data_IF_660328215600
#
_entry.id   IF_660328215600
#
_cell.length_a   1.000
_cell.length_b   1.000
_cell.length_c   1.000
_cell.angle_alpha   90.00
_cell.angle_beta   90.00
_cell.angle_gamma   90.00
#
_symmetry.space_group_name_H-M   'P 1'
#
loop_
_entity.id
_entity.type
_entity.pdbx_description
1 polymer ?
#
# COMPACT_ATOMS: atom_id res chain seq x y z
N UNK A 1 -63.02 -22.81 -35.35
CA UNK A 1 -63.38 -21.36 -34.80
C UNK A 1 -62.15 -20.64 -34.07
N UNK A 2 -61.85 -19.39 -34.12
CA UNK A 2 -61.07 -18.51 -34.08
C UNK A 2 -60.18 -18.94 -32.26
N UNK A 3 -59.50 -18.43 -32.07
CA UNK A 3 -58.10 -17.50 -32.34
C UNK A 3 -56.65 -17.94 -31.85
N UNK A 4 -55.71 -17.09 -32.21
CA UNK A 4 -54.15 -17.10 -32.01
C UNK A 4 -54.15 -16.42 -30.46
N UNK A 5 -53.13 -17.07 -29.66
CA UNK A 5 -52.81 -16.45 -28.53
C UNK A 5 -51.51 -16.13 -28.88
N UNK A 6 -51.08 -14.79 -28.91
CA UNK A 6 -49.69 -14.18 -28.90
C UNK A 6 -48.67 -14.33 -28.00
N UNK A 7 -47.59 -14.10 -28.59
CA UNK A 7 -46.31 -14.66 -27.59
C UNK A 7 -45.86 -13.03 -27.09
N UNK A 8 -45.74 -12.79 -25.83
CA UNK A 8 -45.48 -11.28 -25.03
C UNK A 8 -44.30 -11.84 -24.59
N UNK A 9 -43.09 -11.48 -25.08
CA UNK A 9 -41.77 -11.08 -24.96
C UNK A 9 -41.92 -10.52 -23.84
N UNK A 10 -41.58 -10.56 -22.12
CA UNK A 10 -41.46 -9.85 -21.33
C UNK A 10 -39.71 -9.40 -21.43
N UNK A 11 -39.55 -8.35 -21.57
CA UNK A 11 -38.17 -7.67 -21.59
C UNK A 11 -38.37 -7.50 -19.90
N UNK A 12 -37.40 -8.14 -19.13
CA UNK A 12 -37.24 -7.70 -17.61
C UNK A 12 -36.00 -6.87 -17.65
N UNK A 13 -36.17 -5.60 -18.13
CA UNK A 13 -35.28 -4.29 -17.48
C UNK A 13 -35.35 -4.42 -15.95
N UNK A 14 -34.03 -4.84 -15.20
CA UNK A 14 -34.21 -4.92 -13.84
C UNK A 14 -33.30 -3.56 -13.45
N UNK A 15 -34.29 -2.73 -13.12
CA UNK A 15 -34.02 -1.40 -12.81
C UNK A 15 -33.82 -1.90 -11.04
N UNK A 16 -32.63 -2.21 -10.55
CA UNK A 16 -32.26 -2.26 -9.42
C UNK A 16 -32.65 -1.07 -8.45
N UNK A 17 -33.32 -1.28 -7.76
CA UNK A 17 -33.99 -0.39 -6.86
C UNK A 17 -33.04 0.48 -5.42
N UNK A 18 -32.36 1.69 -5.55
CA UNK A 18 -31.57 2.86 -4.79
C UNK A 18 -32.13 2.52 -3.49
N UNK A 19 -31.76 1.88 -2.73
CA UNK A 19 -31.82 1.81 -1.23
C UNK A 19 -31.72 3.31 -0.81
N UNK A 20 -32.70 3.72 0.29
CA UNK A 20 -33.26 4.95 0.11
C UNK A 20 -32.48 5.66 1.59
N UNK A 21 -30.73 5.48 1.74
CA UNK A 21 -30.14 5.64 2.41
C UNK A 21 -29.95 7.07 2.48
N UNK A 22 -30.28 7.84 3.68
CA UNK A 22 -29.60 8.80 4.31
C UNK A 22 -29.09 9.66 3.48
N UNK A 23 -29.31 11.00 3.02
CA UNK A 23 -28.81 11.93 2.34
C UNK A 23 -27.22 12.08 2.42
N UNK A 24 -26.45 11.71 1.76
CA UNK A 24 -24.66 12.36 2.15
C UNK A 24 -24.24 13.35 2.45
N UNK A 25 -24.20 14.14 3.00
CA UNK A 25 -23.75 15.62 2.48
C UNK A 25 -22.09 15.81 3.32
N UNK A 26 -21.18 16.49 2.25
CA UNK A 26 -20.19 16.58 2.61
C UNK A 26 -19.78 18.19 2.29
N UNK A 27 -18.75 18.54 2.88
CA UNK A 27 -18.05 20.14 2.91
C UNK A 27 -17.30 20.57 1.86
N UNK A 28 -16.15 19.18 1.41
CA UNK A 28 -15.66 19.02 0.21
C UNK A 28 -15.56 17.92 -0.39
N UNK A 29 -15.08 18.03 -1.68
CA UNK A 29 -15.31 16.71 -2.65
C UNK A 29 -13.54 15.66 -2.94
N UNK A 30 -13.29 16.60 -2.74
CA UNK A 30 -11.66 16.23 -3.04
C UNK A 30 -10.95 16.99 -1.62
N UNK A 31 -10.42 17.04 -0.60
CA UNK A 31 -10.02 17.34 0.68
C UNK A 31 -9.09 16.61 0.79
N UNK A 32 -7.47 16.71 0.99
CA UNK A 32 -6.83 15.88 1.56
C UNK A 32 -7.30 15.06 2.81
N UNK A 33 -6.94 13.27 2.79
CA UNK A 33 -6.99 12.77 3.67
C UNK A 33 -6.06 11.42 3.50
N UNK A 34 -4.75 12.09 3.70
CA UNK A 34 -3.63 11.19 4.13
C UNK A 34 -2.57 11.52 5.10
N UNK A 35 -1.68 10.98 5.80
CA UNK A 35 -1.09 11.01 7.03
C UNK A 35 0.38 11.98 6.64
N UNK A 36 0.72 12.01 4.93
CA UNK A 36 1.83 13.19 4.70
C UNK A 36 1.44 14.17 5.12
N UNK A 37 2.70 14.97 5.62
CA UNK A 37 3.07 16.59 5.74
C UNK A 37 1.91 17.40 4.36
N UNK A 38 1.06 18.08 4.55
CA UNK A 38 0.25 19.29 3.93
C UNK A 38 1.32 19.98 3.30
N UNK A 39 2.50 20.24 3.76
CA UNK A 39 3.75 21.05 3.69
C UNK A 39 4.59 20.09 2.44
N UNK A 40 4.54 18.88 2.24
CA UNK A 40 4.87 18.07 1.60
C UNK A 40 4.21 18.37 -0.23
N UNK A 41 5.15 18.94 -1.35
CA UNK A 41 4.95 19.35 -2.51
C UNK A 41 4.85 18.41 -3.21
N UNK A 42 4.98 17.24 -3.02
CA UNK A 42 5.80 15.91 -3.41
C UNK A 42 6.80 15.87 -4.26
N UNK A 43 7.26 15.09 -5.36
CA UNK A 43 8.82 15.15 -5.30
C UNK A 43 9.22 14.52 -7.06
N UNK A 44 10.35 14.89 -7.58
CA UNK A 44 9.90 13.96 -8.77
C UNK A 44 10.46 12.77 -9.25
N UNK A 45 10.68 11.87 -8.12
CA UNK A 45 10.60 10.41 -8.51
C UNK A 45 9.27 10.09 -7.97
N UNK A 46 7.87 10.96 -8.20
CA UNK A 46 6.80 9.71 -8.50
C UNK A 46 5.70 10.07 -7.38
N UNK A 47 6.60 10.70 -6.03
CA UNK A 47 5.79 10.85 -5.05
C UNK A 47 4.55 12.14 -5.10
N UNK A 48 3.45 11.78 -4.47
CA UNK A 48 2.65 12.70 -4.28
C UNK A 48 2.11 13.87 -3.80
N UNK A 49 2.20 15.03 -3.77
CA UNK A 49 1.77 15.57 -2.38
C UNK A 49 1.13 15.30 -1.70
N UNK A 50 1.35 16.11 0.04
CA UNK A 50 0.90 15.22 1.19
C UNK A 50 -0.72 15.61 1.18
N UNK A 51 -0.91 17.34 0.18
CA UNK A 51 -2.64 17.50 0.13
C UNK A 51 -3.68 16.51 -0.57
N UNK A 52 -2.90 15.80 -0.94
CA UNK A 52 -3.33 14.69 -2.51
C UNK A 52 -4.47 13.91 -1.75
N UNK A 53 -5.85 14.09 -2.40
CA UNK A 53 -7.02 12.72 -1.93
C UNK A 53 -6.89 11.86 -2.32
N UNK A 54 -6.77 10.51 -1.67
CA UNK A 54 -6.67 9.09 -1.83
C UNK A 54 -7.46 8.31 -1.60
N UNK A 55 -8.04 7.43 -2.29
CA UNK A 55 -9.08 6.63 -2.30
C UNK A 55 -9.02 5.64 -1.01
N UNK A 56 -9.86 5.70 0.02
CA UNK A 56 -9.85 4.94 0.95
C UNK A 56 -10.86 3.33 1.15
N UNK A 57 -10.87 3.27 -0.25
CA UNK A 57 -11.47 1.47 -0.52
C UNK A 57 -10.35 0.46 -0.05
N UNK A 58 -10.73 -0.46 0.16
CA UNK A 58 -9.91 -1.71 1.47
C UNK A 58 -9.16 -2.29 0.63
N UNK A 59 -8.10 -2.07 0.60
CA UNK A 59 -6.57 -2.85 0.19
C UNK A 59 -7.16 -4.24 0.22
N UNK A 60 -7.92 -4.98 0.30
CA UNK A 60 -8.23 -6.39 0.07
C UNK A 60 -9.36 -6.99 -0.56
N UNK A 61 -9.67 -5.68 -1.14
CA UNK A 61 -10.45 -5.95 -2.48
C UNK A 61 -9.57 -6.13 -4.18
N UNK A 62 -8.19 -5.79 -3.69
CA UNK A 62 -7.49 -6.00 -4.84
C UNK A 62 -6.92 -7.68 -4.33
N UNK A 63 -6.78 -8.34 -4.00
CA UNK A 63 -6.70 -9.69 -3.00
C UNK A 63 -7.73 -10.89 -4.33
N UNK A 64 -7.65 -12.09 -4.09
CA UNK A 64 -8.13 -13.03 -4.76
C UNK A 64 -9.47 -13.31 -3.82
N UNK A 65 -10.56 -13.14 -4.46
CA UNK A 65 -11.86 -14.18 -3.40
C UNK A 65 -11.37 -15.07 -2.15
N UNK A 66 -11.92 -15.07 -1.08
CA UNK A 66 -12.15 -15.65 0.00
C UNK A 66 -10.60 -15.42 0.65
N UNK A 67 -9.52 -14.38 0.02
CA UNK A 67 -8.64 -13.90 1.16
C UNK A 67 -8.29 -13.91 2.90
N UNK A 68 -7.47 -14.43 3.60
CA UNK A 68 -7.40 -14.33 4.39
C UNK A 68 -5.99 -13.70 4.94
N UNK A 69 -5.29 -13.11 3.66
CA UNK A 69 -3.68 -12.60 3.85
C UNK A 69 -4.24 -11.18 4.63
N UNK A 70 -3.14 -11.61 5.56
CA UNK A 70 -2.40 -9.83 6.14
C UNK A 70 -2.09 -9.00 5.26
N UNK A 71 -2.18 -8.00 5.02
CA UNK A 71 -1.71 -6.87 4.38
C UNK A 71 -0.95 -5.83 5.22
N UNK A 72 0.20 -6.12 5.17
CA UNK A 72 1.38 -5.15 6.39
C UNK A 72 2.44 -4.45 5.52
N UNK A 73 2.32 -3.26 5.76
CA UNK A 73 3.09 -1.70 5.12
C UNK A 73 4.73 -1.94 5.63
N UNK A 74 5.03 -1.56 4.54
CA UNK A 74 6.92 -1.50 4.97
C UNK A 74 6.74 -0.23 5.60
N UNK A 75 7.27 -0.27 7.13
CA UNK A 75 7.43 1.03 7.64
C UNK A 75 8.77 1.63 8.45
N UNK A 76 8.68 2.79 8.14
CA UNK A 76 10.88 3.35 8.48
C UNK A 76 10.14 4.71 9.33
N UNK A 77 10.92 4.21 10.20
CA UNK A 77 10.83 5.16 11.08
C UNK A 77 12.15 6.29 11.38
N UNK A 78 12.11 6.59 10.33
CA UNK A 78 13.83 7.34 10.19
C UNK A 78 13.83 8.37 9.62
N UNK A 79 12.60 9.36 9.80
CA UNK A 79 12.57 10.61 9.57
C UNK A 79 12.72 11.60 11.20
N UNK A 80 13.97 11.57 10.89
CA UNK A 80 14.55 12.54 12.29
C UNK A 80 14.73 13.62 12.84
N UNK A 81 15.07 14.38 13.54
CA UNK A 81 15.88 15.87 13.58
C UNK A 81 16.81 15.90 12.21
N UNK A 82 17.93 15.58 12.07
CA UNK A 82 18.58 15.22 10.90
C UNK A 82 17.92 15.31 9.67
N UNK A 83 18.19 16.30 9.03
CA UNK A 83 17.95 16.39 7.53
C UNK A 83 18.28 15.49 6.58
N UNK A 84 17.35 15.06 6.15
CA UNK A 84 17.84 13.87 4.89
C UNK A 84 17.76 14.55 3.49
N UNK A 85 17.92 13.51 2.73
CA UNK A 85 17.95 14.21 1.03
C UNK A 85 16.32 14.60 0.78
N UNK A 86 15.49 14.62 1.75
CA UNK A 86 13.98 15.26 1.27
C UNK A 86 13.64 15.78 2.27
N UNK A 87 12.86 16.64 2.53
CA UNK A 87 12.02 17.34 3.80
C UNK A 87 11.09 16.70 3.26
N UNK A 88 10.16 15.68 4.50
CA UNK A 88 8.64 15.16 4.18
C UNK A 88 8.02 16.01 4.98
N UNK A 89 8.42 17.06 5.80
CA UNK A 89 7.64 17.80 6.81
C UNK A 89 6.76 17.33 7.91
N UNK A 90 7.48 16.41 8.42
CA UNK A 90 7.55 15.81 9.79
C UNK A 90 8.44 14.87 10.35
N UNK A 91 8.26 14.88 11.28
CA UNK A 91 8.79 13.41 12.08
C UNK A 91 8.46 12.07 12.70
N UNK A 92 9.79 10.88 12.66
CA UNK A 92 8.92 9.72 13.01
C UNK A 92 8.49 9.63 14.28
N UNK A 93 9.26 10.60 15.71
CA UNK A 93 9.22 9.96 16.88
C UNK A 93 8.23 11.01 17.32
N UNK A 94 7.16 11.78 16.52
CA UNK A 94 5.92 12.68 16.49
C UNK A 94 5.00 11.99 16.87
N UNK A 95 4.01 11.41 18.29
CA UNK A 95 2.92 10.68 18.42
C UNK A 95 1.77 11.26 17.72
N UNK A 96 1.67 12.66 17.33
CA UNK A 96 0.54 13.28 16.84
C UNK A 96 0.90 12.78 15.21
N UNK A 97 1.96 12.43 14.38
CA UNK A 97 2.06 11.70 13.67
C UNK A 97 1.99 10.32 13.25
N UNK A 98 3.00 9.58 14.25
CA UNK A 98 2.63 8.03 14.50
C UNK A 98 0.56 7.82 14.59
N UNK A 99 0.11 9.00 15.34
CA UNK A 99 -1.47 8.64 15.20
C UNK A 99 -2.19 8.72 14.09
N UNK A 100 -1.52 10.02 13.06
CA UNK A 100 -2.28 10.14 12.01
C UNK A 100 -2.31 8.95 10.57
N UNK A 101 -0.64 7.94 10.84
CA UNK A 101 0.35 7.23 10.45
C UNK A 101 -0.99 6.18 10.43
N UNK A 102 -1.03 5.53 11.58
CA UNK A 102 -2.03 4.29 11.51
C UNK A 102 -3.35 4.71 11.39
N UNK A 103 -4.28 5.22 11.61
CA UNK A 103 -5.31 5.70 11.32
C UNK A 103 -5.98 5.77 9.89
N UNK A 104 -4.42 6.70 9.02
CA UNK A 104 -4.63 6.24 7.76
C UNK A 104 -4.21 5.10 6.71
N UNK A 105 -3.36 4.40 7.52
CA UNK A 105 -3.44 2.86 7.14
C UNK A 105 -4.60 2.07 7.23
N UNK A 106 -5.43 2.32 8.68
CA UNK A 106 -6.17 1.51 8.80
C UNK A 106 -7.33 1.98 8.40
N UNK A 107 -7.35 3.07 7.30
CA UNK A 107 -8.32 3.60 6.87
C UNK A 107 -8.58 3.20 5.32
N UNK A 108 -7.26 2.39 5.20
CA UNK A 108 -6.93 1.66 3.82
C UNK A 108 -6.79 0.36 3.65
N UNK A 109 -7.30 -0.37 4.64
CA UNK A 109 -7.44 -1.75 5.17
C UNK A 109 -6.04 -2.46 5.20
N UNK A 110 -4.89 -1.50 5.83
CA UNK A 110 -3.46 -2.23 6.20
C UNK A 110 -3.83 -2.87 7.53
N UNK A 111 -3.19 -4.06 7.80
CA UNK A 111 -2.96 -5.19 9.08
C UNK A 111 -2.01 -4.74 9.92
N UNK A 112 -1.21 -4.04 9.46
CA UNK A 112 0.01 -3.84 10.54
C UNK A 112 1.01 -3.50 9.81
N UNK A 113 2.40 -3.28 10.23
CA UNK A 113 3.49 -3.06 9.33
C UNK A 113 4.54 -4.01 10.17
N UNK A 114 5.67 -3.69 8.77
CA UNK A 114 6.74 -4.46 8.98
C UNK A 114 7.76 -3.18 9.29
N UNK A 115 8.73 -3.03 10.15
CA UNK A 115 9.57 -1.73 11.07
C UNK A 115 10.82 -1.98 10.73
N UNK A 116 11.17 -1.11 9.43
CA UNK A 116 12.83 -1.18 9.25
C UNK A 116 13.35 -1.15 10.61
N UNK A 117 14.27 -1.23 11.09
CA UNK A 117 15.22 -1.31 12.59
C UNK A 117 16.35 -1.47 11.96
N UNK A 118 17.74 -0.37 12.74
CA UNK A 118 18.57 -0.70 12.68
C UNK A 118 18.94 -0.49 14.73
N UNK A 119 18.89 -1.80 15.62
CA UNK A 119 19.32 -1.56 16.40
C UNK A 119 18.39 -1.17 17.72
N UNK A 120 19.13 -2.02 18.89
CA UNK A 120 18.74 -0.88 20.53
C UNK A 120 19.48 0.57 20.22
N UNK A 121 18.81 1.28 21.01
CA UNK A 121 19.41 2.94 21.03
C UNK A 121 19.68 3.58 19.50
N UNK A 122 19.23 2.96 18.48
CA UNK A 122 18.86 3.78 17.50
C UNK A 122 18.09 4.69 17.19
N UNK A 123 17.93 5.66 16.50
CA UNK A 123 16.88 6.93 16.42
C UNK A 123 15.11 5.71 15.93
N UNK A 124 15.77 4.92 15.04
CA UNK A 124 14.56 4.24 14.23
C UNK A 124 13.90 3.58 15.59
N UNK A 125 14.51 2.85 16.54
CA UNK A 125 14.45 2.42 17.42
C UNK A 125 13.82 3.40 18.65
N UNK A 126 13.94 4.37 19.15
CA UNK A 126 13.25 5.42 19.73
C UNK A 126 12.07 6.18 18.86
N UNK A 127 12.12 6.42 17.70
CA UNK A 127 10.57 6.71 16.76
C UNK A 127 9.67 5.26 16.61
N UNK A 128 10.02 4.47 16.56
CA UNK A 128 9.04 3.03 16.52
C UNK A 128 8.59 2.74 18.26
N UNK A 129 9.33 3.12 19.06
CA UNK A 129 8.56 2.96 20.74
C UNK A 129 7.64 4.23 20.66
N UNK A 130 7.81 5.81 20.37
CA UNK A 130 7.02 6.51 20.07
C UNK A 130 6.26 6.39 19.60
N UNK A 131 5.97 5.55 18.53
CA UNK A 131 4.71 5.23 17.66
C UNK A 131 4.02 3.72 18.35
N UNK A 132 4.62 2.93 19.32
CA UNK A 132 3.69 1.84 19.74
C UNK A 132 2.23 2.23 19.47
N UNK A 133 2.50 3.20 21.10
CA UNK A 133 0.93 3.72 21.56
C UNK A 133 -0.14 3.75 20.65
N UNK A 134 -0.16 4.62 19.24
CA UNK A 134 -0.68 4.66 18.20
C UNK A 134 -1.02 3.48 17.54
N UNK A 135 -0.38 2.86 17.45
CA UNK A 135 -0.38 1.10 16.60
C UNK A 135 -1.18 0.81 17.87
N UNK A 136 -1.01 0.52 19.11
CA UNK A 136 -1.93 -0.28 20.18
C UNK A 136 -3.98 0.39 20.46
N UNK A 137 -3.88 1.89 19.42
CA UNK A 137 -5.06 2.73 19.37
C UNK A 137 -6.05 1.51 17.89
N UNK A 138 -5.08 1.08 17.04
CA UNK A 138 -5.51 0.20 15.86
C UNK A 138 -5.08 -1.28 16.95
N UNK A 139 -6.06 -1.93 17.69
CA UNK A 139 -6.33 -3.72 17.82
C UNK A 139 -5.91 -4.62 16.64
N UNK A 140 -6.35 -4.33 15.96
CA UNK A 140 -6.45 -5.41 14.49
C UNK A 140 -4.59 -5.19 13.95
N UNK A 141 -4.24 -4.62 14.22
CA UNK A 141 -3.03 -4.13 13.84
C UNK A 141 -1.83 -4.56 14.11
N UNK A 142 -0.95 -5.84 13.37
CA UNK A 142 -0.16 -6.35 14.28
C UNK A 142 1.16 -5.64 13.84
N UNK A 143 2.53 -6.02 14.32
CA UNK A 143 3.99 -5.11 13.94
C UNK A 143 5.28 -6.53 13.64
N UNK A 144 5.92 -6.56 12.73
CA UNK A 144 7.37 -7.44 12.88
C UNK A 144 8.37 -6.28 13.17
N UNK A 145 9.41 -6.46 13.07
CA UNK A 145 10.59 -5.97 13.19
C UNK A 145 11.28 -6.78 11.95
N UNK A 146 11.64 -5.51 11.20
CA UNK A 146 13.04 -5.93 9.95
C UNK A 146 14.70 -5.84 10.79
N UNK A 147 15.03 -6.78 11.28
CA UNK A 147 16.82 -6.26 11.32
C UNK A 147 17.76 -5.36 9.87
N UNK A 148 17.57 -4.15 9.57
CA UNK A 148 18.51 -4.36 8.24
C UNK A 148 20.26 -3.90 8.53
N UNK A 149 20.66 -4.03 7.83
CA UNK A 149 22.42 -4.43 7.73
C UNK A 149 22.53 -3.06 8.18
N UNK A 150 22.22 -1.66 8.24
CA UNK A 150 22.49 -0.57 8.84
C UNK A 150 22.56 -0.86 10.13
N UNK A 151 22.10 -2.19 11.01
CA UNK A 151 22.17 -2.07 12.43
C UNK A 151 24.08 -2.48 13.04
N UNK A 152 24.58 -2.98 11.53
CA UNK A 152 25.92 -3.32 11.83
C UNK A 152 27.11 -1.87 11.74
N UNK A 153 26.67 -1.36 11.15
CA UNK A 153 27.00 0.85 10.43
C UNK A 153 26.62 1.00 12.61
N UNK A 154 25.24 0.71 13.04
CA UNK A 154 25.00 1.53 13.71
C UNK A 154 25.30 1.50 15.01
N UNK A 155 25.08 0.22 15.07
CA UNK A 155 24.50 -0.92 16.76
C UNK A 155 25.16 -2.29 16.47
N UNK A 156 26.34 -2.11 16.34
CA UNK A 156 26.63 -3.66 16.18
C UNK A 156 27.28 -3.80 17.79
N UNK A 157 27.19 -4.97 18.54
CA UNK A 157 27.45 -5.25 20.10
C UNK A 157 28.90 -5.02 19.96
N UNK A 158 29.82 -4.59 20.90
CA UNK A 158 31.43 -4.41 21.40
C UNK A 158 32.11 -5.64 21.12
N UNK A 159 32.71 -5.79 20.31
CA UNK A 159 33.77 -7.16 19.80
C UNK A 159 32.65 -8.25 19.12
N UNK A 160 31.33 -7.58 18.54
CA UNK A 160 31.05 -8.84 18.59
C UNK A 160 31.37 -9.14 16.72
N UNK A 161 31.27 -10.85 16.52
CA UNK A 161 31.53 -11.36 14.83
C UNK A 161 29.08 -10.87 14.56
N UNK A 162 29.56 -11.15 13.36
CA UNK A 162 28.28 -11.16 12.40
C UNK A 162 26.85 -11.74 13.05
N UNK A 163 27.37 -13.10 13.71
CA UNK A 163 26.06 -14.05 14.52
C UNK A 163 25.64 -13.77 15.58
N UNK A 164 27.02 -13.10 16.39
CA UNK A 164 26.97 -12.45 17.84
C UNK A 164 25.83 -11.13 18.03
N UNK A 165 26.03 -10.27 16.69
CA UNK A 165 25.28 -9.24 16.64
C UNK A 165 23.91 -9.42 16.58
N UNK A 166 23.44 -10.20 15.47
CA UNK A 166 21.97 -10.83 14.99
C UNK A 166 21.65 -10.94 15.98
N UNK A 167 22.49 -12.34 17.12
CA UNK A 167 21.72 -12.68 18.35
C UNK A 167 21.71 -11.81 19.27
N UNK A 168 22.37 -10.70 19.64
CA UNK A 168 22.09 -9.61 20.57
C UNK A 168 21.26 -8.49 20.04
N UNK A 169 20.95 -8.31 19.03
CA UNK A 169 19.74 -7.86 18.39
C UNK A 169 18.57 -8.54 18.95
N UNK A 170 18.23 -10.12 19.02
CA UNK A 170 16.93 -10.89 18.54
C UNK A 170 16.57 -10.89 20.26
N UNK A 171 18.28 -10.74 21.27
CA UNK A 171 18.09 -10.92 22.82
C UNK A 171 17.02 -9.48 23.57
N UNK A 172 17.57 -8.31 22.85
CA UNK A 172 16.99 -6.83 22.98
C UNK A 172 15.13 -7.56 22.02
N UNK A 173 15.11 -7.88 21.01
CA UNK A 173 13.64 -7.28 20.60
C UNK A 173 12.99 -8.90 21.22
N UNK A 174 13.10 -9.61 21.83
CA UNK A 174 12.34 -10.96 22.72
C UNK A 174 12.52 -9.90 24.24
N UNK A 175 13.02 -9.22 24.57
CA UNK A 175 12.48 -8.28 25.48
C UNK A 175 11.66 -7.54 26.02
N UNK A 176 11.94 -6.40 24.80
CA UNK A 176 10.95 -5.14 24.71
C UNK A 176 9.67 -5.63 23.51
N UNK A 177 10.03 -6.44 22.52
CA UNK A 177 8.65 -6.71 21.56
C UNK A 177 7.87 -7.57 21.34
N UNK A 178 8.86 -8.80 21.30
CA UNK A 178 7.70 -10.40 21.56
C UNK A 178 6.58 -10.08 23.33
N UNK A 179 6.74 -9.65 23.97
CA UNK A 179 6.15 -9.51 25.13
C UNK A 179 4.75 -9.09 24.30
N UNK A 180 4.56 -8.27 23.48
CA UNK A 180 2.73 -7.20 22.94
C UNK A 180 2.74 -8.08 22.07
N UNK A 181 1.28 -8.33 22.19
CA UNK A 181 0.31 -9.11 22.01
C UNK A 181 0.00 -8.30 20.67
N UNK A 182 0.61 -7.50 19.64
CA UNK A 182 0.40 -7.01 18.39
C UNK A 182 1.93 -7.40 17.48
N UNK A 183 2.61 -7.94 18.37
CA UNK A 183 3.75 -8.55 17.71
C UNK A 183 3.35 -9.78 16.90
N UNK A 184 3.74 -9.68 15.31
CA UNK A 184 3.51 -10.57 14.59
C UNK A 184 3.58 -11.85 14.75
N UNK A 185 2.92 -13.03 14.49
CA UNK A 185 3.14 -14.15 14.90
C UNK A 185 2.44 -15.52 13.94
N UNK A 186 3.30 -16.37 13.29
CA UNK A 186 2.95 -17.03 12.90
C UNK A 186 3.33 -18.55 13.25
N UNK A 187 1.73 -19.58 13.55
CA UNK A 187 2.03 -20.64 14.23
C UNK A 187 2.42 -20.37 15.69
N UNK A 188 2.20 -19.11 16.21
CA UNK A 188 2.48 -18.67 17.60
C UNK A 188 3.79 -18.39 17.84
N UNK A 189 5.17 -18.48 17.12
CA UNK A 189 6.13 -17.69 17.02
C UNK A 189 6.25 -16.18 16.19
N UNK A 190 7.11 -15.49 16.94
CA UNK A 190 7.74 -14.13 16.65
C UNK A 190 8.07 -14.50 14.92
N UNK A 191 7.07 -14.16 14.14
CA UNK A 191 8.43 -13.22 12.94
C UNK A 191 9.32 -12.40 12.99
N UNK A 192 10.59 -12.54 12.30
CA UNK A 192 11.97 -11.55 12.09
C UNK A 192 11.71 -11.44 10.67
N UNK A 193 12.34 -10.16 10.44
CA UNK A 193 12.71 -10.16 8.71
C UNK A 193 14.18 -10.00 8.82
N UNK A 194 15.03 -9.90 8.01
CA UNK A 194 16.23 -9.18 7.70
C UNK A 194 16.16 -8.85 6.07
N UNK A 195 17.11 -7.63 6.17
CA UNK A 195 17.10 -6.70 5.31
C UNK A 195 18.48 -6.79 4.74
N UNK A 196 19.30 -6.88 3.40
CA UNK A 196 20.48 -6.63 2.91
C UNK A 196 21.84 -7.49 3.86
N UNK A 197 21.46 -8.22 4.72
CA UNK A 197 22.19 -9.01 5.59
C UNK A 197 23.89 -9.59 4.52
N UNK A 198 23.75 -9.96 3.73
CA UNK A 198 24.51 -10.41 2.46
C UNK A 198 25.65 -9.34 2.40
N UNK A 199 24.96 -8.17 2.27
CA UNK A 199 25.99 -7.22 2.17
C UNK A 199 27.07 -6.78 3.14
N UNK A 200 26.45 -7.26 4.27
CA UNK A 200 27.66 -7.27 5.81
C UNK A 200 28.14 -8.28 5.68
N UNK A 201 28.38 -9.38 5.39
CA UNK A 201 29.16 -11.12 5.41
C UNK A 201 28.01 -11.87 5.37
N UNK A 202 28.55 -13.35 5.67
CA UNK A 202 27.39 -14.41 5.90
C UNK A 202 27.37 -15.14 6.81
N UNK A 203 26.11 -14.46 7.49
CA UNK A 203 25.76 -14.96 8.54
C UNK A 203 25.16 -16.41 8.47
N UNK A 204 26.12 -17.56 9.41
CA UNK A 204 25.34 -18.85 10.06
C UNK A 204 23.93 -18.54 10.49
N UNK A 205 23.04 -18.98 9.22
CA UNK A 205 21.81 -19.10 9.69
C UNK A 205 21.33 -20.25 10.25
N UNK A 206 21.86 -21.60 10.11
CA UNK A 206 21.43 -22.34 10.99
C UNK A 206 22.21 -22.41 12.96
N UNK A 207 22.98 -21.66 12.69
CA UNK A 207 23.61 -21.66 13.74
C UNK A 207 22.71 -20.43 14.81
N UNK A 208 22.40 -19.48 14.09
CA UNK A 208 21.25 -18.55 14.87
C UNK A 208 20.13 -19.09 14.65
N UNK A 209 19.49 -19.65 13.78
CA UNK A 209 18.12 -20.39 14.23
C UNK A 209 18.23 -21.72 15.00
N UNK A 210 19.56 -22.23 15.47
CA UNK A 210 19.53 -23.29 16.84
C UNK A 210 19.63 -22.44 18.26
N UNK A 211 20.14 -21.35 18.09
CA UNK A 211 20.07 -20.23 19.13
C UNK A 211 18.68 -19.85 19.79
N UNK A 212 17.94 -19.49 18.65
CA UNK A 212 16.62 -18.99 18.89
C UNK A 212 15.52 -19.79 17.94
N UNK A 213 15.63 -21.10 18.39
CA UNK A 213 14.46 -21.93 17.71
C UNK A 213 13.33 -21.44 18.07
N UNK A 214 12.89 -20.44 18.67
CA UNK A 214 11.45 -19.85 19.11
C UNK A 214 11.29 -19.01 18.01
N UNK A 215 12.03 -18.30 16.84
CA UNK A 215 12.09 -17.26 16.37
C UNK A 215 11.89 -17.65 15.15
N UNK A 216 11.08 -17.47 13.93
CA UNK A 216 10.96 -17.50 12.48
C UNK A 216 11.76 -16.22 11.92
N UNK A 217 12.82 -17.10 11.07
CA UNK A 217 13.29 -16.19 10.49
C UNK A 217 12.81 -16.15 8.57
N UNK A 218 12.66 -15.01 8.35
CA UNK A 218 11.64 -14.58 7.29
C UNK A 218 13.15 -13.86 5.91
N UNK A 219 13.41 -14.29 5.58
CA UNK A 219 14.75 -13.73 4.13
C UNK A 219 14.19 -12.84 3.30
N UNK A 220 15.17 -12.12 2.68
CA UNK A 220 14.74 -11.27 1.78
C UNK A 220 15.14 -11.98 0.22
N UNK A 221 14.16 -11.69 -0.82
CA UNK A 221 13.85 -12.56 -1.93
C UNK A 221 13.77 -14.28 -1.97
N UNK A 222 13.84 -14.69 -3.19
CA UNK A 222 13.88 -15.85 -3.77
C UNK A 222 14.83 -17.55 -2.86
N UNK A 223 15.93 -16.89 -2.72
CA UNK A 223 16.59 -16.89 -2.67
C UNK A 223 17.04 -17.58 -1.17
N UNK A 224 16.83 -16.22 -0.59
CA UNK A 224 16.00 -16.77 1.59
C UNK A 224 15.28 -17.93 1.52
N UNK A 225 14.60 -18.76 0.60
CA UNK A 225 13.82 -20.04 0.86
C UNK A 225 14.78 -21.00 0.84
N UNK A 226 15.87 -20.42 0.25
CA UNK A 226 17.15 -22.02 0.33
C UNK A 226 17.84 -21.85 1.53
N UNK A 227 17.73 -20.83 1.99
CA UNK A 227 19.20 -20.54 3.20
C UNK A 227 18.83 -21.55 3.70
N UNK A 228 19.81 -22.71 4.74
CA UNK A 228 20.03 -23.13 6.08
C UNK A 228 18.91 -22.74 6.74
N UNK A 229 17.99 -23.49 7.63
CA UNK A 229 16.79 -23.39 8.48
C UNK A 229 16.21 -22.16 8.20
N UNK A 230 16.10 -22.05 7.38
CA UNK A 230 15.28 -20.91 6.32
C UNK A 230 13.80 -21.07 7.33
N UNK A 231 13.09 -19.99 7.54
CA UNK A 231 11.70 -20.60 7.92
C UNK A 231 10.52 -19.70 6.79
N UNK A 232 11.35 -18.71 5.95
CA UNK A 232 10.32 -18.22 4.91
C UNK A 232 11.39 -17.18 4.11
N UNK A 233 10.87 -16.55 3.20
CA UNK A 233 11.22 -15.26 2.37
C UNK A 233 9.79 -14.32 2.14
N UNK A 234 10.56 -13.02 1.74
CA UNK A 234 9.95 -11.86 1.71
C UNK A 234 10.10 -11.56 -0.05
N UNK A 235 9.51 -10.80 -0.96
CA UNK A 235 9.82 -10.07 -2.03
C UNK A 235 10.33 -8.63 -1.88
N UNK A 236 11.28 -8.35 -2.48
CA UNK A 236 11.84 -7.02 -2.35
C UNK A 236 11.58 -6.33 -3.96
N UNK A 237 11.30 -4.95 -4.30
CA UNK A 237 11.21 -4.09 -5.68
C UNK A 237 12.00 -4.62 -5.94
N UNK A 238 12.33 -5.16 -7.31
CA UNK A 238 13.71 -5.35 -8.33
C UNK A 238 13.38 -4.17 -9.83
N UNK A 239 13.90 -2.82 -9.45
CA UNK A 239 14.07 -2.19 -10.37
C UNK A 239 15.27 -2.35 -10.95
N UNK A 240 15.26 -1.91 -11.92
CA UNK A 240 16.37 -1.64 -13.34
C UNK A 240 17.71 0.08 -12.87
N UNK A 241 18.87 -0.17 -13.39
CA UNK A 241 19.53 1.40 -13.39
C UNK A 241 18.68 2.13 -14.34
N UNK A 242 18.72 3.21 -13.73
CA UNK A 242 18.04 4.30 -14.71
C UNK A 242 18.25 4.72 -15.93
N UNK A 243 19.87 4.35 -16.39
CA UNK A 243 20.57 4.29 -17.36
C UNK A 243 20.02 3.27 -18.18
N UNK A 244 20.05 1.84 -18.04
CA UNK A 244 19.54 0.87 -18.79
C UNK A 244 18.13 1.06 -19.08
N UNK A 245 17.18 1.88 -18.45
CA UNK A 245 15.55 1.74 -18.15
C UNK A 245 15.17 2.55 -19.47
N UNK A 246 16.04 3.68 -20.26
CA UNK A 246 15.49 3.82 -21.65
C UNK A 246 15.03 2.56 -22.58
N UNK A 247 15.81 1.45 -22.53
CA UNK A 247 16.32 0.70 -23.55
C UNK A 247 15.60 -0.46 -22.92
N UNK A 248 15.44 -0.73 -21.95
CA UNK A 248 14.85 -1.84 -21.34
C UNK A 248 14.30 -1.47 -20.34
N UNK A 249 13.09 -2.05 -20.36
CA UNK A 249 12.39 -1.18 -18.96
C UNK A 249 11.55 -2.18 -18.12
N UNK A 250 11.76 -2.30 -17.01
CA UNK A 250 11.92 -3.36 -15.20
C UNK A 250 10.63 -3.65 -15.28
N UNK A 251 10.69 -5.28 -15.41
CA UNK A 251 9.74 -6.33 -15.38
C UNK A 251 9.23 -6.49 -13.83
N UNK A 252 7.72 -6.90 -13.85
CA UNK A 252 7.70 -7.78 -11.97
C UNK A 252 8.23 -9.05 -12.55
N UNK A 253 8.84 -9.93 -13.51
CA UNK A 253 9.47 -11.11 -13.85
C UNK A 253 10.17 -11.51 -12.56
N UNK A 254 10.64 -11.13 -11.57
CA UNK A 254 11.40 -11.45 -10.07
C UNK A 254 10.03 -11.22 -9.37
N UNK A 255 8.88 -10.95 -9.08
CA UNK A 255 7.84 -10.96 -8.59
C UNK A 255 6.85 -12.09 -8.77
N UNK A 256 7.10 -12.79 -10.13
CA UNK A 256 6.13 -14.21 -10.54
C UNK A 256 7.52 -15.55 -10.39
N UNK A 257 8.55 -15.05 -10.39
CA UNK A 257 9.62 -16.00 -9.98
C UNK A 257 9.50 -16.46 -8.49
N UNK A 258 9.53 -15.11 -7.51
CA UNK A 258 9.76 -15.12 -5.99
C UNK A 258 8.13 -16.02 -5.54
N UNK A 259 7.07 -15.91 -6.67
CA UNK A 259 5.74 -16.69 -5.97
C UNK A 259 5.77 -18.13 -6.76
N UNK A 260 6.25 -18.42 -7.90
CA UNK A 260 6.43 -19.91 -8.06
C UNK A 260 7.56 -20.43 -7.17
N UNK A 261 8.80 -19.71 -6.79
CA UNK A 261 9.40 -20.81 -5.96
C UNK A 261 8.75 -20.85 -4.41
N UNK A 262 8.12 -19.73 -4.24
CA UNK A 262 7.19 -19.90 -2.86
C UNK A 262 6.15 -21.04 -2.72
N UNK A 263 5.16 -20.85 -3.91
CA UNK A 263 4.41 -22.06 -3.91
C UNK A 263 5.01 -23.58 -4.16
N UNK A 264 6.48 -23.59 -4.58
CA UNK A 264 6.72 -24.85 -4.48
C UNK A 264 7.47 -25.49 -2.91
N UNK A 265 7.29 -24.64 -1.81
CA UNK A 265 7.88 -24.86 -0.61
C UNK A 265 6.76 -24.05 0.33
N UNK A 266 5.41 -25.03 0.50
CA UNK A 266 4.69 -24.83 0.71
C UNK A 266 4.62 -24.46 2.47
N UNK A 267 5.77 -25.20 3.30
CA UNK A 267 5.76 -25.23 4.29
C UNK A 267 6.90 -23.96 4.76
N UNK A 268 7.18 -22.94 4.09
CA UNK A 268 8.27 -21.79 4.66
C UNK A 268 6.74 -20.81 4.48
N UNK A 269 7.00 -19.75 5.17
CA UNK A 269 6.47 -18.70 5.13
C UNK A 269 6.85 -17.58 3.76
N UNK A 270 5.74 -17.82 3.03
CA UNK A 270 5.87 -16.59 1.70
C UNK A 270 5.24 -15.43 2.35
N UNK A 271 6.36 -14.29 2.10
CA UNK A 271 5.15 -13.13 2.67
C UNK A 271 5.48 -12.07 1.37
N UNK A 272 4.54 -11.71 0.18
CA UNK A 272 4.48 -11.56 -0.98
C UNK A 272 4.72 -9.75 -0.71
N UNK A 273 4.59 -9.52 -1.92
CA UNK A 273 5.36 -8.10 -1.97
C UNK A 273 4.40 -7.09 -3.21
N UNK A 274 3.92 -5.80 -2.97
CA UNK A 274 3.49 -5.20 -4.22
C UNK A 274 4.05 -3.51 -4.34
N UNK A 275 4.07 -3.04 -5.19
CA UNK A 275 4.61 -2.01 -5.35
C UNK A 275 4.20 -1.01 -6.25
N UNK A 276 4.05 0.45 -5.84
CA UNK A 276 3.07 1.59 -6.72
C UNK A 276 3.67 1.79 -7.82
N UNK A 277 5.65 1.58 -7.97
CA UNK A 277 6.92 1.51 -8.44
C UNK A 277 8.15 2.18 -7.82
N UNK A 278 9.12 2.43 -8.40
CA UNK A 278 10.20 2.68 -7.65
C UNK A 278 10.98 3.89 -8.33
N UNK A 279 12.06 4.63 -7.57
CA UNK A 279 12.94 5.91 -8.74
C UNK A 279 14.09 6.22 -7.21
N UNK A 280 15.00 5.77 -6.83
CA UNK A 280 16.00 6.05 -5.81
C UNK A 280 16.98 6.92 -6.01
N UNK A 281 16.58 8.17 -7.27
CA UNK A 281 17.20 9.35 -7.50
C UNK A 281 17.28 10.43 -6.52
N UNK A 282 16.43 10.00 -5.39
CA UNK A 282 16.44 11.10 -4.48
C UNK A 282 17.11 10.53 -3.02
N UNK A 283 17.44 9.49 -3.04
CA UNK A 283 18.13 8.47 -2.27
C UNK A 283 19.53 8.98 -2.18
N UNK A 284 20.30 9.53 -1.14
CA UNK A 284 21.72 9.36 -1.07
C UNK A 284 22.46 8.37 -1.29
N UNK A 285 22.02 6.83 -1.09
CA UNK A 285 22.96 5.73 -1.15
C UNK A 285 23.24 5.02 -2.95
N UNK A 286 22.27 5.94 -3.72
CA UNK A 286 21.77 5.50 -4.86
C UNK A 286 22.24 6.62 -6.05
N UNK A 287 22.80 7.87 -5.60
CA UNK A 287 23.24 9.29 -6.10
C UNK A 287 24.19 8.91 -7.52
N UNK A 288 24.96 7.79 -7.05
CA UNK A 288 26.01 7.31 -8.25
C UNK A 288 24.97 6.27 -9.22
N UNK A 289 24.06 5.33 -8.88
CA UNK A 289 23.43 4.70 -9.95
C UNK A 289 22.22 4.36 -10.02
N UNK A 290 20.99 5.89 -9.67
CA UNK A 290 19.55 5.39 -9.52
C UNK A 290 19.29 4.43 -10.22
N UNK A 291 18.12 3.71 -9.76
CA UNK A 291 16.91 2.41 -9.95
C UNK A 291 15.95 3.13 -10.41
N UNK A 292 15.25 2.44 -11.10
CA UNK A 292 13.79 3.00 -11.72
C UNK A 292 12.72 1.53 -12.38
N UNK A 293 11.75 1.55 -11.50
CA UNK A 293 10.50 1.24 -12.28
C UNK A 293 9.33 2.18 -12.49
N UNK A 294 8.89 1.75 -13.07
CA UNK A 294 7.64 3.15 -13.59
C UNK A 294 6.85 2.83 -12.80
N UNK A 295 6.03 4.08 -12.72
CA UNK A 295 4.33 3.82 -11.48
C UNK A 295 3.43 3.74 -12.83
N UNK A 296 3.76 4.03 -13.62
CA UNK A 296 3.07 3.71 -15.04
C UNK A 296 1.42 4.13 -15.06
N UNK A 297 1.23 5.12 -14.38
CA UNK A 297 -0.10 5.46 -13.85
C UNK A 297 -0.81 4.51 -12.61
N UNK A 298 -0.18 4.00 -11.44
CA UNK A 298 -0.92 2.96 -11.36
C UNK A 298 -0.95 1.68 -11.81
N UNK A 299 -0.28 1.34 -13.15
CA UNK A 299 -0.28 -0.04 -13.43
C UNK A 299 0.39 -0.80 -13.05
N UNK A 300 1.67 -0.57 -12.23
CA UNK A 300 2.74 -1.45 -11.65
C UNK A 300 1.96 -2.17 -10.19
N UNK A 301 1.05 -0.76 -9.90
CA UNK A 301 0.53 -2.03 -8.65
C UNK A 301 -0.52 -2.22 -8.84
N UNK A 302 -1.07 -2.28 -9.89
CA UNK A 302 -2.25 -3.04 -10.41
C UNK A 302 -2.22 -4.57 -10.81
N UNK A 303 -0.93 -4.32 -11.35
CA UNK A 303 0.02 -5.72 -12.12
C UNK A 303 0.72 -6.86 -10.90
N UNK A 304 0.95 -6.04 -9.72
CA UNK A 304 1.46 -6.92 -8.98
C UNK A 304 0.38 -7.82 -7.73
N UNK A 305 -0.62 -6.97 -7.86
CA UNK A 305 -1.97 -7.90 -7.41
C UNK A 305 -2.61 -8.46 -8.09
N UNK A 306 -2.20 -8.67 -9.61
CA UNK A 306 -2.61 -9.61 -10.64
C UNK A 306 -2.05 -10.54 -10.79
N UNK A 307 -0.03 -10.30 -10.71
CA UNK A 307 0.56 -12.00 -10.58
C UNK A 307 0.32 -12.42 -9.20
N UNK A 308 0.24 -11.75 -8.17
CA UNK A 308 -0.51 -12.84 -6.81
C UNK A 308 -1.79 -13.08 -7.09
N UNK A 309 -2.49 -13.24 -7.52
CA UNK A 309 -3.61 -13.70 -7.81
C UNK A 309 -3.59 -14.60 -8.42
N UNK A 310 -2.96 -14.90 -9.43
CA UNK A 310 -2.53 -15.69 -10.35
C UNK A 310 -2.02 -17.07 -9.52
N UNK A 311 -1.30 -16.71 -8.50
CA UNK A 311 -0.80 -17.86 -7.80
C UNK A 311 -1.22 -18.46 -6.31
N UNK A 312 -1.95 -17.78 -6.11
CA UNK A 312 -2.96 -18.11 -4.68
C UNK A 312 -4.08 -17.47 -5.01
N UNK A 313 -5.16 -18.31 -3.89
CA UNK A 313 -6.51 -18.76 -4.13
C UNK A 313 -6.96 -18.97 -2.52
N UNK A 314 -8.32 -19.04 -2.40
CA UNK A 314 -8.93 -19.50 -0.98
C UNK A 314 -8.46 -20.71 -0.95
N UNK A 315 -8.10 -21.86 -1.63
CA UNK A 315 -7.45 -22.93 -1.56
C UNK A 315 -6.03 -22.94 -1.30
N UNK A 316 -5.01 -22.13 -1.59
CA UNK A 316 -3.75 -21.90 -1.79
C UNK A 316 -3.64 -20.60 -1.09
N UNK A 317 -3.47 -20.02 0.11
CA UNK A 317 -3.68 -18.85 0.63
C UNK A 317 -2.40 -18.12 1.05
N UNK A 318 -1.99 -16.70 0.94
CA UNK A 318 -0.64 -16.39 0.98
C UNK A 318 -0.75 -15.93 2.26
N UNK A 319 0.12 -16.06 3.56
CA UNK A 319 -0.53 -15.26 4.49
C UNK A 319 -0.02 -13.98 4.87
N UNK A 320 0.68 -13.68 4.08
CA UNK A 320 1.39 -11.82 4.30
C UNK A 320 1.39 -11.54 3.24
N UNK A 321 1.15 -10.52 3.13
CA UNK A 321 1.72 -9.10 2.03
C UNK A 321 2.00 -8.31 2.62
N UNK A 322 3.02 -7.64 1.92
CA UNK A 322 3.63 -6.26 2.14
C UNK A 322 3.62 -5.61 1.12
N UNK A 323 3.69 -4.10 1.69
CA UNK A 323 3.46 -3.29 0.80
C UNK A 323 4.69 -2.29 0.79
N UNK A 324 5.36 -2.34 -0.48
CA UNK A 324 6.44 -1.57 -0.30
C UNK A 324 6.57 -0.08 -0.91
N UNK A 325 6.92 1.09 -0.31
CA UNK A 325 6.68 1.15 0.80
C UNK A 325 5.51 2.27 1.72
N UNK A 326 5.00 2.43 2.74
CA UNK A 326 4.30 3.70 3.26
C UNK A 326 5.39 4.82 3.29
N UNK A 327 6.46 5.01 3.28
CA UNK A 327 7.03 5.91 3.87
C UNK A 327 8.23 6.46 3.46
N UNK A 328 9.13 5.43 2.31
CA UNK A 328 10.25 5.69 2.12
C UNK A 328 9.73 6.57 0.88
N UNK A 329 10.36 8.10 1.13
CA UNK A 329 9.90 9.13 -0.45
C UNK A 329 11.46 8.72 -0.89
N UNK A 330 12.35 8.59 -0.68
CA UNK A 330 13.98 9.11 -1.12
C UNK A 330 13.93 7.86 -2.28
N UNK A 331 13.10 6.77 -2.10
CA UNK A 331 13.08 5.72 -3.20
C UNK A 331 11.63 5.53 -4.03
N UNK A 332 10.94 6.79 -3.80
CA UNK A 332 9.78 7.10 -4.73
C UNK A 332 8.90 6.12 -4.72
N UNK A 333 9.12 5.37 -3.18
CA UNK A 333 7.91 4.07 -3.32
C UNK A 333 6.74 3.97 -2.17
N UNK A 334 6.98 5.33 -1.50
CA UNK A 334 6.33 5.71 -0.29
C UNK A 334 4.87 6.14 -0.92
N UNK A 335 3.52 4.89 -0.72
CA UNK A 335 2.22 4.96 -0.38
C UNK A 335 1.47 5.84 0.40
N UNK A 336 2.07 6.72 1.26
CA UNK A 336 1.77 7.62 2.07
C UNK A 336 0.43 8.68 1.36
N UNK A 337 1.61 9.36 0.65
CA UNK A 337 0.85 10.11 -0.28
C UNK A 337 0.02 9.73 -1.45
N UNK A 338 -0.30 8.71 -1.47
CA UNK A 338 -0.82 7.25 -2.50
C UNK A 338 -0.31 7.45 -4.20
N UNK A 339 -1.15 7.02 -4.81
CA UNK A 339 -0.77 6.31 -6.52
C UNK A 339 -1.07 7.24 -7.28
N UNK A 340 -0.34 8.28 -8.55
CA UNK A 340 -1.21 8.76 -9.33
C UNK A 340 -2.10 7.86 -10.45
N UNK A 341 -3.20 8.13 -10.25
CA UNK A 341 -4.73 7.49 -10.98
C UNK A 341 -4.46 7.72 -12.11
N UNK A 342 -3.31 9.16 -12.82
CA UNK A 342 -4.04 9.85 -13.91
C UNK A 342 -4.90 9.82 -14.81
N UNK A 343 -6.22 9.87 -13.81
CA UNK A 343 -7.36 9.64 -14.30
C UNK A 343 -7.57 11.19 -14.68
N UNK A 344 -8.43 11.59 -16.00
CA UNK A 344 -9.14 12.27 -16.31
C UNK A 344 -11.01 12.36 -16.31
N UNK A 345 -11.68 13.25 -16.50
CA UNK A 345 -12.94 13.07 -16.26
C UNK A 345 -13.29 13.83 -17.51
N UNK A 346 -14.14 13.25 -18.49
CA UNK A 346 -14.87 14.63 -19.42
C UNK A 346 -16.03 14.00 -18.93
N UNK A 347 -17.13 15.07 -18.84
CA UNK A 347 -18.16 15.01 -18.22
C UNK A 347 -19.13 16.08 -18.20
N UNK A 348 -19.81 15.65 -19.46
CA UNK A 348 -20.48 17.06 -20.22
C UNK A 348 -22.27 16.77 -20.34
N UNK A 349 -23.36 17.10 -19.86
CA UNK A 349 -24.47 17.02 -20.21
C UNK A 349 -25.07 17.06 -21.16
N UNK A 350 -25.70 15.95 -21.64
CA UNK A 350 -26.51 15.43 -22.99
C UNK A 350 -27.84 15.58 -22.22
N UNK A 351 -28.62 16.09 -22.65
CA UNK A 351 -30.23 16.56 -22.34
C UNK A 351 -30.51 16.38 -20.63
N UNK A 352 -31.45 15.63 -20.55
CA UNK A 352 -31.45 15.55 -19.08
C UNK A 352 -30.64 14.03 -18.87
N UNK A 353 -29.32 13.26 -19.57
CA UNK A 353 -28.29 12.96 -18.84
C UNK A 353 -27.08 13.83 -18.89
N UNK A 354 -25.82 12.82 -17.96
CA UNK A 354 -24.77 13.27 -17.97
C UNK A 354 -23.72 11.87 -19.06
N UNK A 355 -23.38 12.77 -20.27
CA UNK A 355 -22.18 11.73 -21.18
C UNK A 355 -21.01 11.63 -20.14
N UNK A 356 -20.34 10.43 -20.25
CA UNK A 356 -19.18 10.48 -19.14
C UNK A 356 -18.01 9.59 -20.26
N UNK A 357 -16.97 9.86 -20.34
CA UNK A 357 -16.00 9.13 -20.34
C UNK A 357 -14.67 9.60 -19.81
N UNK A 358 -14.03 8.85 -19.28
CA UNK A 358 -12.69 8.68 -18.20
C UNK A 358 -11.36 8.41 -19.08
N UNK A 359 -9.86 8.69 -18.90
CA UNK A 359 -8.69 8.29 -19.00
C UNK A 359 -8.53 7.51 -17.94
N UNK A 360 -7.99 5.98 -18.17
CA UNK A 360 -7.49 5.14 -17.30
C UNK A 360 -8.75 4.39 -16.29
N UNK A 361 -9.66 4.32 -17.04
CA UNK A 361 -10.88 3.85 -16.08
C UNK A 361 -10.67 2.50 -15.47
N UNK A 362 -9.76 1.51 -15.25
CA UNK A 362 -9.23 0.39 -14.81
C UNK A 362 -8.48 1.21 -13.28
N UNK A 363 -7.88 2.19 -12.83
CA UNK A 363 -7.97 2.94 -12.10
C UNK A 363 -8.70 3.48 -11.30
N UNK A 364 -9.88 2.97 -11.40
CA UNK A 364 -11.35 3.62 -10.86
C UNK A 364 -11.79 2.66 -10.14
N UNK A 365 -12.42 2.97 -9.10
CA UNK A 365 -13.51 1.73 -8.35
C UNK A 365 -14.55 1.92 -9.04
N UNK A 366 -15.24 3.23 -8.23
CA UNK A 366 -16.38 3.67 -8.54
C UNK A 366 -16.65 5.49 -9.26
N UNK A 367 -17.58 5.51 -9.93
CA UNK A 367 -17.68 6.73 -9.95
C UNK A 367 -18.46 7.55 -8.38
N UNK A 368 -18.94 8.62 -7.72
CA UNK A 368 -19.87 9.33 -7.32
C UNK A 368 -20.14 10.50 -8.07
N UNK A 369 -21.62 10.37 -8.21
CA UNK A 369 -22.30 12.30 -8.40
C UNK A 369 -22.64 12.76 -7.44
N UNK A 370 -22.12 13.82 -7.41
CA UNK A 370 -22.60 14.93 -6.23
C UNK A 370 -22.97 16.09 -7.06
N UNK A 371 -24.36 16.72 -5.93
CA UNK A 371 -25.18 17.75 -6.39
C UNK A 371 -24.57 19.19 -5.38
N UNK A 372 -24.86 20.01 -5.87
CA UNK A 372 -24.28 21.42 -5.10
C UNK A 372 -25.61 21.87 -4.58
N UNK A 373 -25.73 21.56 -3.28
CA UNK A 373 -26.88 21.98 -1.97
C UNK A 373 -26.96 23.77 -1.71
N UNK A 374 -25.52 23.73 -1.54
CA UNK A 374 -25.52 25.21 -0.98
C UNK A 374 -23.57 25.27 -1.48
N UNK A 375 -23.55 26.59 -0.59
CA UNK A 375 -21.59 27.17 -0.99
C UNK A 375 -20.64 26.04 -0.10
N UNK A 376 -20.09 25.18 -0.46
CA UNK A 376 -19.42 24.40 0.39
C UNK A 376 -20.18 23.08 1.20
N UNK A 377 -21.63 23.08 0.31
CA UNK A 377 -22.15 21.88 0.83
C UNK A 377 -22.66 20.86 -0.54
N UNK A 378 -22.13 19.88 -0.37
CA UNK A 378 -22.66 18.92 -1.61
C UNK A 378 -23.50 17.28 -0.84
N UNK A 379 -24.23 16.77 -1.71
CA UNK A 379 -25.19 15.85 -1.35
C UNK A 379 -24.57 14.84 -2.87
N UNK A 380 -24.78 13.64 -1.91
CA UNK A 380 -24.02 12.51 -2.81
C UNK A 380 -25.72 12.43 -3.39
N UNK A 381 -25.49 11.81 -4.89
CA UNK A 381 -26.52 11.65 -5.65
C UNK A 381 -26.78 10.10 -6.15
N UNK A 382 -25.67 9.91 -6.34
CA UNK A 382 -25.73 8.44 -6.92
C UNK A 382 -24.16 7.77 -7.39
N UNK A 383 -23.67 6.58 -7.39
CA UNK A 383 -22.65 5.93 -7.22
C UNK A 383 -22.73 5.00 -8.36
N UNK A 384 -21.93 5.42 -9.66
CA UNK A 384 -22.00 4.48 -10.71
C UNK A 384 -20.47 3.24 -11.03
N UNK A 385 -20.73 2.46 -11.57
CA UNK A 385 -19.64 1.86 -12.16
C UNK A 385 -18.73 2.81 -13.06
N UNK A 386 -17.21 2.33 -13.23
CA UNK A 386 -16.46 3.47 -13.91
C UNK A 386 -16.21 2.97 -15.20
N UNK A 387 -17.44 1.75 -15.86
CA UNK A 387 -17.58 2.06 -17.11
C UNK A 387 -19.28 2.75 -17.76
N UNK A 388 -19.57 3.34 -16.61
CA UNK A 388 -20.25 4.01 -17.29
C UNK A 388 -20.37 5.43 -18.16
N UNK A 389 -20.99 5.22 -19.69
CA UNK A 389 -21.19 6.44 -20.31
C UNK A 389 -22.40 7.33 -20.20
N UNK A 390 -23.34 6.96 -19.58
CA UNK A 390 -24.50 7.69 -18.98
C UNK A 390 -25.04 7.92 -17.97
N UNK A 391 -25.65 9.06 -17.53
CA UNK A 391 -25.86 9.24 -15.78
C UNK A 391 -27.18 9.67 -15.91
N UNK A 392 -28.09 9.13 -15.74
CA UNK A 392 -29.42 10.13 -15.48
C UNK A 392 -29.21 11.36 -14.80
N UNK A 393 -29.77 12.25 -14.95
CA UNK A 393 -30.06 13.73 -13.49
C UNK A 393 -31.53 13.68 -13.42
N UNK A 394 -31.94 12.70 -12.13
CA UNK A 394 -32.74 13.98 -11.73
C UNK A 394 -33.23 15.33 -12.24
N UNK A 395 -34.36 15.47 -12.38
CA UNK A 395 -34.28 17.11 -12.06
C UNK A 395 -34.74 18.40 -10.95
N UNK A 396 -33.51 18.23 -10.34
CA UNK A 396 -33.39 19.02 -9.05
C UNK A 396 -32.54 20.37 -9.78
N UNK A 397 -33.67 21.34 -9.16
CA UNK A 397 -32.99 22.43 -9.69
C UNK A 397 -31.44 22.71 -9.12
N UNK A 398 -30.19 22.08 -9.19
CA UNK A 398 -29.19 22.53 -8.83
C UNK A 398 -28.43 23.44 -9.33
N UNK A 399 -27.56 24.21 -8.95
CA UNK A 399 -26.69 24.71 -10.01
C UNK A 399 -26.30 24.09 -10.67
N UNK A 400 -24.94 23.23 -9.87
CA UNK A 400 -23.91 22.47 -10.79
C UNK A 400 -24.00 21.27 -10.14
N UNK A 401 -23.41 20.16 -10.62
CA UNK A 401 -23.12 18.69 -10.76
C UNK A 401 -21.28 19.07 -10.72
N UNK A 402 -21.00 17.47 -9.86
CA UNK A 402 -19.56 17.17 -9.94
C UNK A 402 -19.01 15.24 -9.89
N UNK A 403 -18.68 15.02 -10.76
CA UNK A 403 -18.22 13.49 -11.19
C UNK A 403 -16.74 13.28 -10.90
N UNK A 404 -16.61 13.11 -9.13
CA UNK A 404 -16.10 12.25 -8.69
C UNK A 404 -15.50 11.13 -9.26
N UNK A 405 -14.54 10.38 -9.61
CA UNK A 405 -13.68 9.32 -9.81
C UNK A 405 -12.89 8.64 -8.56
N UNK A 406 -13.67 7.77 -7.56
CA UNK A 406 -12.76 7.30 -6.65
C UNK A 406 -12.02 6.65 -7.14
N UNK A 407 -10.39 6.21 -6.83
CA UNK A 407 -9.54 5.28 -7.21
C UNK A 407 -9.51 4.54 -6.73
N UNK A 408 -9.05 3.14 -6.66
CA UNK A 408 -8.70 2.28 -6.56
C UNK A 408 -8.21 1.87 -4.91
N UNK A 409 -7.80 1.20 -4.54
CA UNK A 409 -7.33 1.27 -3.29
C UNK A 409 -5.66 1.67 -3.47
N UNK A 410 -5.61 2.59 -2.45
CA UNK A 410 -4.33 3.69 -2.47
C UNK A 410 -4.10 4.80 -3.68
N UNK A 411 -5.41 4.87 -4.46
CA UNK A 411 -5.21 5.96 -5.89
C UNK A 411 -5.76 6.68 -5.83
N UNK A 412 -5.36 7.83 -6.45
CA UNK A 412 -5.80 9.27 -6.29
C UNK A 412 -7.06 8.92 -6.99
N UNK A 413 -8.06 10.23 -6.39
CA UNK A 413 -8.98 10.40 -6.38
C UNK A 413 -9.21 11.87 -7.05
N UNK A 414 -10.07 11.89 -8.57
CA UNK A 414 -10.19 12.67 -9.35
C UNK A 414 -11.15 13.02 -9.06
N UNK A 415 -11.62 15.00 -9.27
CA UNK A 415 -13.48 15.55 -9.63
C UNK A 415 -12.76 16.25 -10.98
N UNK A 416 -14.19 16.05 -11.36
CA UNK A 416 -14.65 17.18 -12.46
C UNK A 416 -14.43 18.61 -11.80
N UNK A 417 -14.32 19.31 -13.08
CA UNK A 417 -15.01 20.64 -12.96
C UNK A 417 -16.61 20.78 -12.50
N UNK A 418 -17.11 21.90 -12.30
CA UNK A 418 -18.79 22.09 -11.85
C UNK A 418 -19.19 21.97 -13.27
N UNK A 419 -19.77 21.11 -13.48
CA UNK A 419 -20.99 20.64 -14.33
C UNK A 419 -22.60 21.59 -14.66
N UNK A 420 -22.42 22.51 -15.26
CA UNK A 420 -23.22 23.24 -14.96
C UNK A 420 -24.56 22.97 -16.03
N UNK A 421 -25.70 23.10 -15.19
CA UNK A 421 -27.26 23.17 -15.97
C UNK A 421 -27.13 24.38 -16.99
N UNK A 422 -27.22 24.02 -18.00
CA UNK A 422 -27.49 25.45 -18.82
C UNK A 422 -28.77 25.38 -19.17
#
# INVERSE_FOLDING_TARGET
MLKPIALAVLLSISALTVDAGAAEFVSTLNAPNTSASPLFKGSSNGNLAGTTSVSKVDVHTLLYPGSTTKVLAHYLPWWGPNPRGLDVGYRSDDPRQAQRTFDDMASRGVDGVIVDWYGEGHFVDTAWKASMPALAANPKMSFALMVDSGTFKFNACKGCDLNQTILHQLDYMAREYFPSRQYLRHDGRPVVFEFGMEAVGKADWARIQAARPDVLWVHIHAHGLNLPASKGAFVWVEAQSKARAKDDPASLTGLDIFYNTATSQPTKIAVGGVWKGFDDSMAPWAAASPHVLAQDCGKTWLEGFRILNEHYSAHQQIPFLQLVTWNDYEEGSALETGIASCVKIDARRAGQTLAVSLSHPENVDHLELYEQAAPASFRLVGRYAPSVTSIPLTERSSNSYFLKAVGKPFMQNVISPPIKLE
#
